data_IF_797563799895
#
_entry.id   IF_797563799895
#
_cell.length_a   1.000
_cell.length_b   1.000
_cell.length_c   1.000
_cell.angle_alpha   90.00
_cell.angle_beta   90.00
_cell.angle_gamma   90.00
#
_symmetry.space_group_name_H-M   'P 1'
#
loop_
_entity.id
_entity.type
_entity.pdbx_description
1 polymer ?
#
# COMPACT_ATOMS: atom_id res chain seq x y z
N UNK A 1 -6.23 -0.02 -3.87
CA UNK A 1 -6.20 -0.59 -2.61
C UNK A 1 -7.34 -0.08 -1.48
N UNK A 2 -8.21 0.40 -2.41
CA UNK A 2 -9.56 1.37 -1.32
C UNK A 2 -10.53 -0.17 -1.24
N UNK A 3 -10.22 -1.36 -1.64
CA UNK A 3 -11.49 -2.14 -1.50
C UNK A 3 -10.84 -3.17 0.25
N UNK A 4 -8.83 -3.24 0.09
CA UNK A 4 -8.48 -4.13 1.24
C UNK A 4 -8.89 -3.29 2.25
N UNK A 5 -8.89 -1.74 2.31
CA UNK A 5 -9.20 -0.81 3.36
C UNK A 5 -9.65 -1.29 4.84
N UNK A 6 -11.06 -1.74 4.50
CA UNK A 6 -11.86 -2.16 5.28
C UNK A 6 -11.28 -3.04 6.73
N UNK A 7 -10.77 -4.16 5.81
CA UNK A 7 -10.46 -5.25 6.14
C UNK A 7 -8.96 -4.93 6.92
N UNK A 8 -8.20 -3.70 6.84
CA UNK A 8 -7.36 -3.47 7.72
C UNK A 8 -8.04 -2.43 9.34
N UNK A 9 -9.40 -1.94 9.11
CA UNK A 9 -9.44 -1.43 10.33
C UNK A 9 -10.31 -2.80 11.05
N UNK A 10 -10.80 -3.75 10.43
CA UNK A 10 -11.77 -4.85 11.39
C UNK A 10 -10.27 -5.09 12.04
N UNK A 11 -9.38 -5.45 11.40
CA UNK A 11 -8.16 -6.40 12.26
C UNK A 11 -7.61 -5.77 13.29
N UNK A 12 -7.68 -3.97 12.98
CA UNK A 12 -7.52 -3.49 14.22
C UNK A 12 -8.32 -3.38 15.33
N UNK A 13 -9.40 -3.71 14.65
CA UNK A 13 -10.50 -3.46 15.65
C UNK A 13 -10.51 -4.94 16.19
N UNK A 14 -10.15 -5.81 15.68
CA UNK A 14 -10.28 -7.52 16.20
C UNK A 14 -8.76 -7.40 17.28
N UNK A 15 -7.85 -6.66 17.03
CA UNK A 15 -6.68 -6.83 18.21
C UNK A 15 -7.43 -5.95 19.09
N UNK A 16 -7.72 -4.94 19.30
CA UNK A 16 -8.18 -4.19 19.52
C UNK A 16 -9.47 -5.15 21.43
N UNK A 17 -9.89 -5.62 21.02
CA UNK A 17 -10.84 -6.75 21.46
C UNK A 17 -10.14 -8.00 22.33
N UNK A 18 -9.12 -8.21 21.25
CA UNK A 18 -8.14 -9.66 21.85
C UNK A 18 -7.33 -9.21 23.52
N UNK A 19 -6.97 -7.67 23.05
CA UNK A 19 -6.27 -7.33 24.16
C UNK A 19 -6.94 -6.50 24.96
N UNK A 20 -7.79 -6.46 24.81
CA UNK A 20 -9.13 -6.05 26.02
C UNK A 20 -9.27 -7.33 26.60
N UNK A 21 -9.64 -8.33 26.03
CA UNK A 21 -10.32 -9.53 26.65
C UNK A 21 -8.99 -10.17 27.78
N UNK A 22 -7.47 -9.83 27.11
CA UNK A 22 -6.95 -10.45 27.80
C UNK A 22 -6.62 -9.95 29.74
N UNK A 23 -7.28 -8.66 29.62
CA UNK A 23 -6.18 -8.24 30.90
C UNK A 23 -5.34 -7.63 31.47
N UNK A 24 -5.47 -6.99 32.52
CA UNK A 24 -3.94 -6.50 33.04
C UNK A 24 -3.35 -5.47 31.79
N UNK A 25 -4.05 -4.79 30.68
CA UNK A 25 -3.17 -3.36 30.05
C UNK A 25 -3.80 -2.75 29.94
N UNK A 26 -3.18 -1.39 30.42
CA UNK A 26 -3.61 -0.27 30.04
C UNK A 26 -4.19 0.15 28.74
N UNK A 27 -5.48 1.25 28.45
CA UNK A 27 -5.83 1.30 27.06
C UNK A 27 -4.88 1.75 26.53
N UNK A 28 -4.15 2.27 26.71
CA UNK A 28 -2.77 2.96 25.77
C UNK A 28 -1.83 1.80 25.35
N UNK A 29 -1.41 0.32 26.14
CA UNK A 29 -0.75 -0.28 25.82
C UNK A 29 -1.49 -0.95 24.98
N UNK A 30 -3.16 -1.61 25.04
CA UNK A 30 -3.75 -2.18 24.17
C UNK A 30 -3.51 -1.52 22.52
N UNK A 31 -3.78 -0.15 22.56
CA UNK A 31 -4.10 0.42 21.20
C UNK A 31 -2.71 0.03 20.68
N UNK A 32 -1.70 0.08 21.15
CA UNK A 32 -0.01 0.33 20.85
C UNK A 32 0.03 -1.21 20.14
N UNK A 33 -0.56 -2.68 21.00
CA UNK A 33 -0.54 -3.35 20.23
C UNK A 33 -0.90 -3.65 19.19
N UNK A 34 -2.42 -3.47 19.19
CA UNK A 34 -3.50 -3.29 18.28
C UNK A 34 -2.55 -2.71 16.80
N UNK A 35 -2.44 -1.30 17.20
CA UNK A 35 -1.44 -0.98 15.76
C UNK A 35 0.00 -1.44 15.29
N UNK A 36 0.71 -1.78 16.43
CA UNK A 36 2.00 -3.51 16.47
C UNK A 36 1.61 -4.67 15.23
N UNK A 37 0.16 -4.87 16.03
CA UNK A 37 -0.16 -6.07 15.25
C UNK A 37 -0.74 -6.09 13.87
N UNK A 38 -1.62 -5.17 13.55
CA UNK A 38 -2.35 -4.44 12.34
C UNK A 38 -1.14 -4.23 11.10
N UNK A 39 0.25 -3.41 11.65
CA UNK A 39 0.70 -3.11 10.93
C UNK A 39 2.17 -4.47 10.11
N UNK A 40 2.00 -5.41 11.47
CA UNK A 40 2.42 -6.45 11.25
C UNK A 40 1.61 -7.48 10.23
N UNK A 41 0.74 -7.45 10.22
CA UNK A 41 -0.62 -8.24 9.38
C UNK A 41 -0.64 -7.77 8.25
N UNK A 42 -0.61 -6.58 7.56
CA UNK A 42 -0.38 -5.53 6.86
C UNK A 42 0.53 -6.10 5.69
N UNK A 43 1.98 -5.81 6.35
CA UNK A 43 3.35 -6.48 6.39
C UNK A 43 3.13 -8.09 5.53
N UNK A 44 2.65 -9.21 6.62
CA UNK A 44 2.89 -10.08 5.53
C UNK A 44 1.81 -10.44 4.31
N UNK A 45 0.78 -9.81 4.74
CA UNK A 45 -0.40 -9.91 3.42
C UNK A 45 -0.26 -9.33 2.64
N UNK A 46 0.51 -8.41 2.40
CA UNK A 46 1.46 -7.44 0.85
C UNK A 46 2.52 -8.06 0.71
N UNK A 47 3.01 -8.87 1.42
CA UNK A 47 4.20 -9.80 0.95
C UNK A 47 3.56 -10.80 0.42
N UNK A 48 2.77 -11.75 1.01
CA UNK A 48 2.48 -12.89 0.41
C UNK A 48 1.41 -12.42 -0.62
N UNK A 49 1.06 -11.69 -0.93
CA UNK A 49 0.13 -10.99 -2.29
C UNK A 49 1.61 -10.67 -3.62
N UNK A 50 2.67 -10.21 -3.25
CA UNK A 50 3.46 -9.76 -4.04
C UNK A 50 4.55 -10.90 -4.78
N UNK A 51 4.39 -11.91 -3.39
CA UNK A 51 4.73 -13.27 -3.94
C UNK A 51 4.62 -14.05 -4.64
N UNK A 52 2.92 -14.09 -4.86
CA UNK A 52 2.08 -14.85 -5.22
C UNK A 52 2.02 -14.48 -6.67
N UNK A 53 2.01 -13.18 -7.01
CA UNK A 53 1.47 -12.51 -8.55
C UNK A 53 3.38 -12.31 -8.76
N UNK A 54 3.88 -12.94 -8.30
CA UNK A 54 5.30 -13.32 -9.35
C UNK A 54 6.03 -14.64 -8.97
N UNK A 55 5.27 -15.50 -8.37
CA UNK A 55 5.01 -16.88 -8.68
C UNK A 55 3.89 -17.73 -9.08
N UNK A 56 2.63 -17.35 -9.64
CA UNK A 56 1.75 -17.56 -10.45
C UNK A 56 2.20 -17.01 -11.99
N UNK A 57 1.33 -18.45 -12.19
CA UNK A 57 1.26 -17.96 -14.13
C UNK A 57 0.44 -17.66 -14.37
N UNK A 58 -0.27 -17.20 -15.30
CA UNK A 58 -1.70 -17.31 -16.26
C UNK A 58 -1.50 -18.54 -17.26
N UNK A 59 -2.41 -18.86 -18.00
CA UNK A 59 -3.01 -20.23 -19.03
C UNK A 59 -1.51 -19.62 -20.36
N UNK A 60 -0.89 -18.59 -20.53
CA UNK A 60 0.01 -18.72 -21.20
C UNK A 60 1.73 -18.97 -20.84
N UNK A 61 1.50 -18.95 -19.16
CA UNK A 61 2.85 -19.41 -19.11
C UNK A 61 3.50 -18.22 -18.38
N UNK A 62 2.88 -17.05 -18.29
CA UNK A 62 3.94 -15.70 -18.22
C UNK A 62 3.03 -15.14 -16.21
N UNK A 63 3.82 -14.40 -15.64
CA UNK A 63 3.30 -13.59 -14.17
C UNK A 63 2.22 -12.80 -15.23
N UNK A 64 1.14 -12.49 -14.37
CA UNK A 64 -0.22 -11.88 -14.01
C UNK A 64 0.35 -10.22 -14.46
N UNK A 65 -0.25 -9.60 -15.62
CA UNK A 65 0.18 -8.36 -15.84
C UNK A 65 -1.16 -7.34 -14.75
N UNK A 66 -0.77 -7.19 -13.83
CA UNK A 66 -1.14 -6.43 -12.82
C UNK A 66 -0.64 -5.38 -12.03
N UNK A 67 -1.41 -3.89 -11.93
CA UNK A 67 -1.16 -2.69 -11.64
C UNK A 67 -2.02 -2.72 -10.21
N UNK A 68 -1.23 -1.78 -9.05
CA UNK A 68 -1.37 -1.79 -7.76
C UNK A 68 -2.15 -0.31 -8.06
N UNK A 69 -2.88 0.52 -7.77
CA UNK A 69 -3.67 2.05 -7.83
C UNK A 69 -3.39 2.31 -6.36
N UNK A 70 -2.87 3.34 -6.16
CA UNK A 70 -2.53 3.96 -4.59
C UNK A 70 -3.00 5.53 -4.50
N UNK A 71 -4.36 5.80 -4.72
CA UNK A 71 -5.16 6.52 -4.29
C UNK A 71 -5.78 6.95 -3.19
N UNK A 72 -5.34 8.03 -2.10
CA UNK A 72 -5.80 8.09 -0.94
C UNK A 72 -7.38 8.53 -0.58
N UNK A 73 -7.74 9.86 -1.82
CA UNK A 73 -9.04 10.14 -1.94
C UNK A 73 -9.65 9.26 -3.03
N UNK A 74 -9.27 7.44 -2.79
CA UNK A 74 -10.16 6.65 -3.38
C UNK A 74 -11.74 6.97 -2.33
N UNK A 75 -11.52 6.64 -0.92
CA UNK A 75 -12.50 6.29 -0.26
C UNK A 75 -11.69 7.37 1.14
N UNK A 76 -12.81 8.49 1.29
CA UNK A 76 -12.09 9.43 2.29
C UNK A 76 -12.32 8.66 3.44
N UNK A 77 -13.21 7.91 3.87
CA UNK A 77 -13.38 7.17 4.95
C UNK A 77 -12.82 6.29 5.72
N UNK A 78 -12.07 5.47 4.71
CA UNK A 78 -10.27 4.57 4.63
C UNK A 78 -9.11 5.59 4.62
N UNK A 79 -9.09 6.90 4.39
CA UNK A 79 -7.99 7.30 3.87
C UNK A 79 -6.73 7.01 4.84
N UNK A 80 -6.71 6.53 6.02
CA UNK A 80 -5.40 6.56 6.82
C UNK A 80 -5.10 4.69 7.14
N UNK A 81 -6.00 4.16 6.25
CA UNK A 81 -6.23 2.56 5.95
C UNK A 81 -5.47 2.28 4.54
N UNK A 82 -5.77 2.78 3.62
CA UNK A 82 -5.15 2.78 2.67
C UNK A 82 -3.99 3.69 2.31
N UNK A 83 -3.08 4.59 3.23
CA UNK A 83 -1.97 5.17 3.33
C UNK A 83 -1.51 4.15 4.12
N UNK A 84 -1.75 3.51 5.31
CA UNK A 84 -1.17 2.12 5.81
C UNK A 84 -0.36 1.15 4.93
N UNK A 85 -1.75 0.37 3.69
CA UNK A 85 -1.35 -0.21 2.36
C UNK A 85 -0.48 0.20 1.50
N UNK A 86 -0.72 1.37 1.30
CA UNK A 86 0.05 2.36 0.28
C UNK A 86 1.75 2.52 0.76
N UNK A 87 2.13 2.74 2.29
CA UNK A 87 3.07 2.76 2.64
C UNK A 87 3.71 1.09 2.55
N UNK A 88 3.37 -0.03 3.17
CA UNK A 88 3.85 -1.35 2.50
C UNK A 88 4.33 -1.53 1.76
N UNK A 89 3.43 -1.26 0.40
CA UNK A 89 3.40 -1.38 -0.52
C UNK A 89 5.11 -1.06 -0.98
N UNK A 90 5.14 0.54 -1.03
CA UNK A 90 5.96 0.85 -1.43
C UNK A 90 7.10 0.40 -0.54
N UNK A 91 7.60 0.48 0.78
CA UNK A 91 8.28 -0.47 1.43
C UNK A 91 9.17 -1.56 0.42
N UNK A 92 8.19 -2.35 0.50
CA UNK A 92 8.50 -3.74 -0.16
C UNK A 92 9.09 -3.53 -1.54
N UNK A 93 8.43 -2.94 -1.89
CA UNK A 93 8.67 -2.44 -3.59
C UNK A 93 10.85 -2.22 -3.54
N UNK A 94 10.48 -1.03 -2.33
CA UNK A 94 11.87 -0.55 -2.28
C UNK A 94 12.89 -1.79 -1.46
N UNK A 95 12.81 -2.56 -0.95
CA UNK A 95 13.15 -3.93 -0.51
C UNK A 95 13.52 -4.92 -1.68
N UNK A 96 12.99 -5.37 -2.42
CA UNK A 96 12.72 -6.01 -3.79
C UNK A 96 11.95 -7.27 -3.35
N UNK A 97 12.14 -7.84 -4.34
CA UNK A 97 12.42 -9.47 -4.17
C UNK A 97 13.34 -10.25 -4.31
N UNK A 98 13.94 -11.55 -4.12
CA UNK A 98 15.21 -12.59 -3.59
C UNK A 98 14.96 -12.87 -5.27
N UNK A 99 16.03 -12.94 -6.50
CA UNK A 99 15.88 -14.47 -7.63
C UNK A 99 16.48 -15.74 -7.02
N UNK A 100 16.88 -16.18 -8.18
CA UNK A 100 16.71 -17.37 -7.68
C UNK A 100 18.00 -17.84 -6.96
N UNK A 101 18.94 -16.97 -7.36
CA UNK A 101 20.45 -16.46 -6.79
C UNK A 101 20.52 -16.10 -5.08
N UNK A 102 19.61 -15.74 -4.69
CA UNK A 102 19.35 -14.94 -3.34
C UNK A 102 19.73 -13.61 -3.79
N UNK A 103 19.94 -13.02 -4.57
CA UNK A 103 20.03 -11.39 -4.98
C UNK A 103 18.62 -10.33 -5.19
N UNK A 104 18.68 -9.54 -4.26
CA UNK A 104 17.52 -8.57 -4.44
C UNK A 104 17.72 -7.91 -5.39
N UNK A 105 16.84 -8.15 -6.47
CA UNK A 105 15.97 -7.73 -7.38
C UNK A 105 15.15 -6.83 -7.67
N UNK A 106 14.56 -5.69 -8.56
CA UNK A 106 13.67 -5.22 -8.74
C UNK A 106 12.07 -6.35 -9.61
N UNK A 107 11.16 -6.61 -8.94
CA UNK A 107 9.96 -7.10 -9.44
C UNK A 107 9.39 -6.88 -10.51
N UNK A 108 9.07 -7.60 -11.56
CA UNK A 108 8.75 -6.92 -12.71
C UNK A 108 7.15 -6.08 -12.42
N UNK A 109 6.49 -7.35 -11.72
CA UNK A 109 5.10 -6.76 -11.37
C UNK A 109 4.60 -7.13 -9.99
N UNK A 110 4.24 -6.41 -9.53
CA UNK A 110 2.75 -5.90 -10.09
C UNK A 110 3.30 -4.38 -10.47
N UNK A 111 3.08 -3.22 -11.50
CA UNK A 111 2.94 -1.81 -11.93
C UNK A 111 2.76 -1.14 -10.40
N UNK A 112 3.44 -0.30 -10.21
CA UNK A 112 2.63 0.70 -8.71
C UNK A 112 2.49 2.11 -9.40
N UNK A 113 1.23 2.27 -9.28
CA UNK A 113 0.73 3.66 -9.89
C UNK A 113 0.55 4.54 -8.61
N UNK A 114 1.23 5.39 -7.88
CA UNK A 114 0.94 6.78 -7.07
C UNK A 114 0.27 7.91 -7.58
N UNK A 115 -0.65 8.33 -6.87
CA UNK A 115 -1.82 9.30 -7.55
C UNK A 115 -1.00 10.69 -6.05
N UNK A 116 -0.68 11.56 -6.92
CA UNK A 116 -0.03 12.72 -5.99
C UNK A 116 -1.83 13.73 -6.26
N UNK A 117 -2.01 13.98 -4.85
CA UNK A 117 -3.15 15.22 -4.53
C UNK A 117 -2.51 16.28 -3.10
N UNK A 118 -3.77 16.56 -2.88
CA UNK A 118 -3.05 18.02 -2.69
C UNK A 118 -2.44 18.00 -1.04
N UNK A 119 -3.01 16.82 -0.23
CA UNK A 119 -2.22 16.51 1.11
C UNK A 119 -1.35 15.99 1.16
N UNK A 120 -1.05 14.88 0.41
CA UNK A 120 0.25 14.01 -0.38
C UNK A 120 1.68 14.84 -1.00
N UNK A 121 1.07 16.13 -1.95
CA UNK A 121 1.88 16.63 -2.80
C UNK A 121 2.88 17.55 -2.44
N UNK A 122 2.73 18.32 -1.31
CA UNK A 122 3.41 19.36 -0.39
C UNK A 122 4.48 19.15 0.74
N UNK A 123 5.17 19.55 1.41
CA UNK A 123 6.08 19.68 2.33
C UNK A 123 5.46 19.90 3.57
N UNK A 124 4.96 19.35 4.76
CA UNK A 124 4.00 19.77 5.68
C UNK A 124 2.71 19.39 5.70
N UNK A 125 2.34 18.33 4.39
CA UNK A 125 0.99 17.66 4.46
C UNK A 125 1.18 16.21 5.67
N UNK A 126 -0.13 15.68 5.60
CA UNK A 126 -0.43 14.68 6.85
C UNK A 126 0.41 13.31 5.34
N UNK A 127 -0.01 13.27 4.48
CA UNK A 127 0.56 12.22 3.78
C UNK A 127 2.29 12.57 3.00
N UNK A 128 2.41 13.54 3.35
CA UNK A 128 3.92 14.30 2.81
C UNK A 128 5.22 12.75 2.78
N UNK A 129 5.20 12.49 3.71
CA UNK A 129 6.08 11.18 4.32
C UNK A 129 5.80 9.97 3.25
N UNK A 130 4.68 9.75 2.30
CA UNK A 130 4.12 8.78 1.44
C UNK A 130 5.67 9.30 0.32
N UNK A 131 5.33 10.34 0.04
CA UNK A 131 5.80 11.32 -1.55
C UNK A 131 7.29 10.71 -1.11
N UNK A 132 7.84 11.17 -0.11
CA UNK A 132 9.48 11.09 0.05
C UNK A 132 9.38 9.41 -0.40
N UNK A 133 8.57 8.69 0.08
CA UNK A 133 8.76 7.20 0.44
C UNK A 133 8.63 6.85 -1.32
N UNK A 134 8.00 7.21 -1.88
CA UNK A 134 7.65 7.09 -3.61
C UNK A 134 8.84 7.61 -4.09
N UNK A 135 9.33 8.32 -3.87
CA UNK A 135 10.76 8.79 -4.65
C UNK A 135 11.77 8.24 -4.31
N UNK A 136 12.05 7.78 -3.14
CA UNK A 136 13.17 6.84 -2.44
C UNK A 136 12.97 5.28 -3.61
N UNK A 137 11.56 4.97 -3.63
CA UNK A 137 10.99 3.67 -4.37
C UNK A 137 11.36 4.03 -6.00
N UNK A 138 11.37 5.52 -6.66
CA UNK A 138 11.65 5.48 -7.63
C UNK A 138 13.13 5.50 -8.28
N UNK A 139 13.64 6.35 -6.94
CA UNK A 139 15.35 6.55 -7.50
C UNK A 139 15.71 4.99 -7.52
N UNK A 140 15.77 3.66 -6.41
CA UNK A 140 15.79 2.41 -6.43
C UNK A 140 15.20 1.55 -7.00
N UNK A 141 14.22 1.76 -7.90
CA UNK A 141 13.22 0.89 -8.04
C UNK A 141 12.97 1.09 -9.85
N UNK A 142 12.89 2.17 -9.98
CA UNK A 142 12.25 2.68 -11.41
C UNK A 142 10.56 3.27 -11.41
N UNK A 143 9.91 2.76 -9.94
CA UNK A 143 8.57 2.67 -9.86
C UNK A 143 7.93 3.45 -8.37
N UNK A 144 7.22 3.89 -7.64
CA UNK A 144 5.90 3.90 -9.08
C UNK A 144 5.55 5.17 -9.71
N UNK A 145 5.29 4.68 -10.56
CA UNK A 145 4.64 5.71 -11.84
C UNK A 145 3.80 6.88 -10.98
N UNK A 146 3.70 8.16 -11.54
CA UNK A 146 2.78 9.42 -11.00
C UNK A 146 1.95 9.19 -11.80
N UNK A 147 0.76 9.80 -11.32
CA UNK A 147 -0.76 10.22 -11.53
C UNK A 147 -1.03 11.39 -11.03
N UNK A 148 -1.23 12.51 -11.48
CA UNK A 148 -1.85 13.52 -11.00
C UNK A 148 -3.22 14.33 -10.68
N UNK A 149 -3.82 13.76 -9.27
CA UNK A 149 -5.40 13.56 -9.25
C UNK A 149 -6.05 15.13 -10.00
N UNK A 150 -5.55 16.18 -9.87
CA UNK A 150 -6.11 17.52 -10.51
C UNK A 150 -5.74 17.67 -11.87
N UNK A 151 -5.48 16.65 -12.36
CA UNK A 151 -5.29 16.84 -13.76
C UNK A 151 -5.94 15.78 -14.41
N UNK A 152 -5.94 14.59 -13.37
CA UNK A 152 -6.88 13.47 -13.82
C UNK A 152 -8.42 13.82 -13.69
N UNK A 153 -9.09 14.50 -12.61
CA UNK A 153 -10.38 14.99 -12.49
C UNK A 153 -10.44 16.08 -13.33
N UNK A 154 -9.34 17.01 -13.73
CA UNK A 154 -9.88 17.88 -15.27
C UNK A 154 -9.98 17.33 -16.17
N UNK A 155 -9.38 15.98 -16.75
CA UNK A 155 -9.37 15.46 -18.03
C UNK A 155 -10.69 14.89 -18.49
N UNK A 156 -10.99 14.38 -16.84
CA UNK A 156 -11.94 12.95 -17.04
C UNK A 156 -13.35 13.19 -15.95
N UNK A 157 -13.48 14.22 -16.59
CA UNK A 157 -14.99 14.69 -15.85
C UNK A 157 -15.39 14.71 -14.00
N UNK A 158 -14.30 15.27 -13.57
CA UNK A 158 -14.61 15.32 -12.08
C UNK A 158 -13.97 13.66 -11.55
N UNK A 159 -13.58 12.45 -12.12
CA UNK A 159 -13.01 11.66 -11.65
C UNK A 159 -11.95 11.13 -11.89
N UNK A 160 -11.48 10.48 -10.63
CA UNK A 160 -9.83 9.87 -10.99
C UNK A 160 -9.91 8.27 -10.73
N UNK A 161 -9.11 7.69 -11.59
CA UNK A 161 -9.89 6.10 -11.55
C UNK A 161 -8.36 5.55 -12.24
N UNK A 162 -7.81 4.10 -11.63
CA UNK A 162 -6.89 3.73 -12.59
C UNK A 162 -7.01 2.83 -13.93
N UNK A 163 -5.97 3.74 -14.27
CA UNK A 163 -5.68 3.60 -15.54
C UNK A 163 -5.65 1.64 -15.75
N UNK A 164 -6.27 1.12 -17.33
CA UNK A 164 -6.35 -0.02 -17.48
C UNK A 164 -5.10 -0.71 -18.25
N UNK A 165 -3.99 -1.73 -17.12
CA UNK A 165 -3.42 -2.35 -17.41
C UNK A 165 -2.21 -2.53 -16.46
#
# INVERSE_FOLDING_TARGET
>A
LTHLAPFVRDSYNYYIKKYKEYGGLTEKQIKEFADKDTKKEIKDAMQTLIYQLNSMTNSNGQSPFITVFMYLNEDLEYKKEIAMLTEEVIRQRIQGMKNEQGVWVSPAFPKLIYVLEEDNIKEGTEYWYLTKLAAECSAKRLVPDYISEKNMKAFKDGACFPPMG
#
